data_IF_325132205141
#
_entry.id   IF_325132205141
#
_cell.length_a   1.000
_cell.length_b   1.000
_cell.length_c   1.000
_cell.angle_alpha   90.00
_cell.angle_beta   90.00
_cell.angle_gamma   90.00
#
_symmetry.space_group_name_H-M   'P 1'
#
loop_
_entity.id
_entity.type
_entity.pdbx_description
1 polymer ?
#
# COMPACT_ATOMS: atom_id res chain seq x y z
N UNK A 1 -9.88 19.25 14.98
CA UNK A 1 -9.13 19.01 14.28
C UNK A 1 -7.88 18.56 15.66
N UNK A 2 -7.69 20.22 16.26
CA UNK A 2 -6.66 20.03 17.33
C UNK A 2 -6.69 19.43 18.20
N UNK A 3 -7.78 18.84 18.98
CA UNK A 3 -7.57 17.43 19.69
C UNK A 3 -7.25 16.16 19.13
N UNK A 4 -7.15 16.05 17.96
CA UNK A 4 -6.57 14.86 17.16
C UNK A 4 -4.79 15.08 16.99
N UNK A 5 -4.74 16.07 16.77
CA UNK A 5 -3.24 16.86 16.86
C UNK A 5 -2.32 16.10 17.89
N UNK A 6 -3.33 16.48 19.12
CA UNK A 6 -2.42 16.46 20.75
C UNK A 6 -2.44 14.86 20.70
N UNK A 7 -3.45 14.41 20.15
CA UNK A 7 -3.80 12.88 20.58
C UNK A 7 -2.24 12.00 20.01
N UNK A 8 -2.20 12.50 18.70
CA UNK A 8 -1.26 11.84 17.51
C UNK A 8 -0.06 12.40 17.95
N UNK A 9 0.32 13.38 18.53
CA UNK A 9 1.53 13.76 18.83
C UNK A 9 2.32 14.57 17.81
N UNK A 10 1.87 14.74 16.75
CA UNK A 10 2.34 14.73 14.80
C UNK A 10 3.23 16.03 15.34
N UNK A 11 4.77 15.33 14.57
CA UNK A 11 5.62 16.52 14.49
C UNK A 11 4.88 17.83 13.80
N UNK A 12 5.10 18.85 13.87
CA UNK A 12 5.15 20.15 12.83
C UNK A 12 5.27 20.35 11.50
N UNK A 13 6.44 19.64 11.53
CA UNK A 13 7.31 19.59 9.73
C UNK A 13 6.60 18.81 8.98
N UNK A 14 6.11 17.57 9.57
CA UNK A 14 5.11 16.63 8.69
C UNK A 14 3.71 16.98 8.68
N UNK A 15 3.17 17.68 9.62
CA UNK A 15 2.09 18.66 9.47
C UNK A 15 1.95 19.46 8.11
N UNK A 16 3.15 20.40 8.25
CA UNK A 16 2.98 21.82 7.56
C UNK A 16 2.88 21.20 6.28
N UNK A 17 4.02 19.76 6.33
CA UNK A 17 4.57 19.62 4.70
C UNK A 17 3.11 19.04 4.28
N UNK A 18 2.20 18.26 5.00
CA UNK A 18 0.99 17.27 4.34
C UNK A 18 0.07 18.34 3.96
N UNK A 19 -0.04 19.91 5.12
CA UNK A 19 -0.90 20.95 4.51
C UNK A 19 -1.31 21.30 3.14
N UNK A 20 0.39 21.30 2.61
CA UNK A 20 0.46 21.61 1.50
C UNK A 20 0.39 20.59 0.11
N UNK A 21 0.00 19.73 0.49
CA UNK A 21 -0.86 18.98 -0.36
C UNK A 21 -1.87 19.53 -1.13
N UNK A 22 -2.14 19.34 -2.41
CA UNK A 22 -3.32 20.14 -2.83
C UNK A 22 -4.24 18.62 -3.13
N UNK A 23 -5.01 18.38 -2.29
CA UNK A 23 -5.78 17.16 -2.55
C UNK A 23 -7.27 17.35 -3.39
N UNK A 24 -7.54 17.10 -4.52
CA UNK A 24 -8.35 16.91 -5.20
C UNK A 24 -9.53 15.98 -5.07
N UNK A 25 -10.96 16.23 -5.14
CA UNK A 25 -11.77 15.30 -5.06
C UNK A 25 -11.80 14.44 -5.90
N UNK A 26 -11.53 13.07 -5.91
CA UNK A 26 -11.87 12.16 -6.60
C UNK A 26 -13.18 11.14 -6.80
N UNK A 27 -13.72 11.45 -8.33
CA UNK A 27 -14.93 9.93 -8.23
C UNK A 27 -14.33 8.74 -7.25
N UNK A 28 -15.12 8.28 -6.79
CA UNK A 28 -15.22 6.88 -6.26
C UNK A 28 -15.66 6.06 -6.88
N UNK A 29 -14.93 4.70 -7.47
CA UNK A 29 -15.25 3.94 -8.06
C UNK A 29 -15.15 4.33 -9.80
N UNK A 30 -14.41 5.26 -10.03
CA UNK A 30 -13.74 5.43 -11.71
C UNK A 30 -12.43 6.93 -11.36
N UNK A 31 -11.99 7.37 -10.30
CA UNK A 31 -10.85 7.98 -10.08
C UNK A 31 -10.05 7.64 -9.41
N UNK A 32 -8.47 7.07 -9.62
CA UNK A 32 -7.94 7.00 -8.46
C UNK A 32 -7.11 8.02 -7.64
N UNK A 33 -7.74 7.66 -5.99
CA UNK A 33 -7.73 8.97 -4.99
C UNK A 33 -5.56 9.10 -5.36
N UNK A 34 -5.13 9.87 -4.77
CA UNK A 34 -3.96 11.14 -4.26
C UNK A 34 -3.12 9.58 -3.51
N UNK A 35 -3.98 8.64 -2.58
CA UNK A 35 -3.35 7.98 -2.19
C UNK A 35 -3.09 5.99 -2.90
N UNK A 36 -4.16 6.03 -3.52
CA UNK A 36 -4.05 4.66 -4.49
C UNK A 36 -2.64 5.19 -5.40
N UNK A 37 -2.51 6.45 -6.09
CA UNK A 37 -1.41 6.61 -6.66
C UNK A 37 -0.28 6.73 -5.95
N UNK A 38 0.00 7.34 -4.61
CA UNK A 38 0.75 7.52 -3.70
C UNK A 38 1.67 6.26 -3.84
N UNK A 39 1.25 5.46 -3.10
CA UNK A 39 1.30 3.89 -2.86
C UNK A 39 0.90 3.06 -3.72
N UNK A 40 0.62 2.92 -4.51
CA UNK A 40 0.96 1.83 -5.67
C UNK A 40 1.53 2.25 -6.32
N UNK A 41 2.25 3.36 -6.91
CA UNK A 41 2.63 3.60 -8.06
C UNK A 41 4.31 2.49 -7.86
N UNK A 42 4.08 2.03 -9.11
CA UNK A 42 5.39 0.98 -9.36
C UNK A 42 4.81 -0.73 -8.92
N UNK A 43 4.21 -0.78 -8.11
CA UNK A 43 3.83 -2.06 -8.26
C UNK A 43 3.14 -2.30 -9.36
N UNK A 44 3.80 -3.74 -10.07
CA UNK A 44 3.81 -4.46 -11.29
C UNK A 44 2.94 -6.14 -11.20
N UNK A 45 1.68 -5.95 -11.89
CA UNK A 45 1.08 -6.80 -11.53
C UNK A 45 1.64 -8.09 -12.31
N UNK A 46 1.86 -9.28 -11.52
CA UNK A 46 2.75 -10.33 -12.23
C UNK A 46 1.61 -11.81 -12.49
N UNK A 47 0.74 -12.17 -11.80
CA UNK A 47 -0.56 -12.79 -11.87
C UNK A 47 -1.99 -12.52 -11.41
N UNK A 48 -3.08 -13.03 -12.18
CA UNK A 48 -4.20 -12.49 -11.58
C UNK A 48 -5.00 -14.02 -12.26
N UNK A 49 -5.84 -14.46 -10.76
CA UNK A 49 -6.47 -15.48 -11.11
C UNK A 49 -7.63 -15.61 -10.32
N UNK A 50 -8.85 -16.02 -10.26
CA UNK A 50 -9.97 -16.28 -9.40
C UNK A 50 -9.48 -16.77 -7.88
N UNK A 51 -9.47 -15.51 -7.04
CA UNK A 51 -9.69 -15.46 -5.45
C UNK A 51 -7.94 -15.45 -5.47
N UNK A 52 -6.94 -14.90 -6.66
CA UNK A 52 -5.66 -15.24 -6.30
C UNK A 52 -4.83 -13.67 -6.78
N UNK A 53 -4.14 -13.39 -6.64
CA UNK A 53 -3.47 -11.95 -6.73
C UNK A 53 -1.90 -12.34 -6.55
N UNK A 54 -1.20 -11.96 -7.56
CA UNK A 54 0.28 -11.70 -7.12
C UNK A 54 1.12 -10.43 -7.75
N UNK A 55 1.45 -9.74 -7.01
CA UNK A 55 2.42 -8.30 -7.41
C UNK A 55 3.91 -8.59 -7.23
N UNK A 56 4.98 -8.07 -8.23
CA UNK A 56 6.09 -7.43 -7.90
C UNK A 56 6.37 -5.74 -7.47
N UNK A 57 7.14 -5.54 -6.24
CA UNK A 57 7.14 -4.32 -5.62
C UNK A 57 8.33 -4.10 -5.34
N UNK A 58 9.40 -2.83 -6.17
CA UNK A 58 10.52 -2.08 -5.78
C UNK A 58 10.36 -1.19 -4.75
N UNK A 59 10.97 -1.66 -3.42
CA UNK A 59 10.64 -0.62 -2.20
C UNK A 59 11.12 1.09 -2.85
N UNK A 60 10.14 1.96 -2.79
CA UNK A 60 10.47 3.01 -3.28
C UNK A 60 10.84 3.90 -2.55
N UNK A 61 11.63 5.03 -2.39
CA UNK A 61 12.14 5.90 -1.58
C UNK A 61 11.10 7.07 -0.99
N UNK A 62 10.10 7.01 -1.71
CA UNK A 62 9.31 7.94 -1.18
C UNK A 62 8.37 7.18 -0.11
N UNK A 63 8.00 6.04 0.24
CA UNK A 63 7.58 4.75 0.74
C UNK A 63 8.47 4.15 2.03
N UNK A 64 9.47 5.00 3.04
CA UNK A 64 10.43 4.74 3.46
C UNK A 64 10.65 5.75 4.68
N UNK A 65 10.73 4.95 5.69
CA UNK A 65 10.66 5.34 6.91
C UNK A 65 11.90 5.96 6.99
N UNK A 66 12.01 6.87 8.04
CA UNK A 66 14.19 7.46 8.80
C UNK A 66 15.17 6.47 8.61
N UNK A 67 14.89 5.29 8.41
CA UNK A 67 15.33 3.92 8.83
C UNK A 67 16.03 3.99 7.40
N UNK A 68 15.00 4.18 6.01
CA UNK A 68 15.19 3.75 5.28
C UNK A 68 14.80 1.92 4.18
N UNK A 69 13.54 1.79 5.34
CA UNK A 69 12.71 0.77 5.18
C UNK A 69 11.46 0.87 5.11
N UNK A 70 10.83 0.04 3.91
CA UNK A 70 9.42 0.41 3.57
C UNK A 70 8.48 0.79 5.20
N UNK A 71 7.47 1.75 4.80
CA UNK A 71 7.40 2.22 6.44
C UNK A 71 5.78 1.09 6.75
N UNK A 72 5.73 1.24 7.61
CA UNK A 72 4.18 0.16 8.12
C UNK A 72 3.44 0.81 7.48
N UNK A 73 2.44 2.20 8.03
CA UNK A 73 1.67 2.23 6.76
C UNK A 73 1.68 2.37 5.32
N UNK A 74 3.18 2.15 4.85
CA UNK A 74 2.95 1.53 3.30
C UNK A 74 2.57 0.03 2.98
N UNK A 75 2.87 -0.51 3.90
CA UNK A 75 3.20 -2.28 4.34
C UNK A 75 1.58 -2.11 4.75
N UNK A 76 0.73 -1.34 4.96
CA UNK A 76 -0.73 -1.61 5.74
C UNK A 76 -1.66 -0.99 4.21
N UNK A 77 -0.77 0.00 3.51
CA UNK A 77 -1.64 0.15 2.56
C UNK A 77 -1.55 -0.59 1.30
N UNK A 78 -0.49 -0.97 1.12
CA UNK A 78 -0.26 -2.77 0.23
C UNK A 78 -1.21 -3.81 1.09
N UNK A 79 -1.63 -4.50 2.08
CA UNK A 79 -2.14 -5.37 2.23
C UNK A 79 -3.79 -5.16 2.09
N UNK A 80 -3.81 -3.90 2.19
CA UNK A 80 -5.39 -3.13 2.09
C UNK A 80 -5.64 -2.89 0.41
N UNK A 81 -4.95 -2.62 -0.08
CA UNK A 81 -5.52 -2.31 -1.84
C UNK A 81 -5.14 -3.57 -2.57
N UNK A 82 -4.33 -4.84 -2.19
CA UNK A 82 -3.93 -5.73 -2.74
C UNK A 82 -4.95 -7.16 -2.23
N UNK A 83 -4.75 -6.60 -1.12
CA UNK A 83 -6.19 -7.76 -0.10
C UNK A 83 -7.33 -7.95 -0.70
N UNK A 84 -8.02 -5.78 -1.10
CA UNK A 84 -8.77 -6.29 -2.06
C UNK A 84 -9.31 -6.75 -3.35
N UNK A 85 -7.94 -6.62 -4.02
CA UNK A 85 -8.07 -7.14 -5.41
C UNK A 85 -8.37 -8.43 -5.73
N UNK A 86 -8.16 -8.88 -4.57
CA UNK A 86 -8.05 -10.42 -4.59
C UNK A 86 -9.61 -11.18 -4.61
N UNK A 87 -10.68 -10.62 -4.26
CA UNK A 87 -12.09 -10.03 -4.05
C UNK A 87 -12.71 -10.26 -4.64
N UNK A 88 -12.14 -8.70 -5.59
CA UNK A 88 -12.50 -7.90 -6.45
C UNK A 88 -13.43 -8.70 -7.80
N UNK A 89 -14.58 -8.43 -8.38
CA UNK A 89 -15.27 -8.84 -9.34
C UNK A 89 -15.71 -7.66 -9.96
N UNK A 90 -15.11 -8.08 -11.61
CA UNK A 90 -15.81 -6.74 -12.38
C UNK A 90 -16.96 -6.65 -12.84
N UNK A 91 -17.67 -5.91 -12.50
CA UNK A 91 -18.55 -5.52 -12.83
C UNK A 91 -19.90 -6.01 -11.29
N UNK A 92 -19.13 -5.81 -10.12
CA UNK A 92 -19.96 -5.80 -9.06
C UNK A 92 -18.86 -4.62 -8.34
N UNK A 93 -20.21 -4.07 -7.56
CA UNK A 93 -19.17 -2.88 -6.57
C UNK A 93 -18.27 -3.77 -5.15
N UNK A 94 -17.06 -2.43 -5.90
CA UNK A 94 -16.04 -3.21 -4.53
C UNK A 94 -16.70 -3.18 -2.97
N UNK A 95 -16.19 -3.91 -2.40
CA UNK A 95 -16.36 -4.24 -1.07
C UNK A 95 -15.42 -3.42 -0.45
N UNK A 96 -15.75 -2.99 0.90
CA UNK A 96 -14.92 -2.08 1.65
C UNK A 96 -14.62 -2.48 2.89
N UNK A 97 -12.80 -2.44 3.06
CA UNK A 97 -12.42 -2.86 3.65
C UNK A 97 -12.90 -2.28 5.77
N UNK A 98 -12.89 -3.54 5.98
CA UNK A 98 -13.78 -3.38 7.79
C UNK A 98 -13.27 -3.88 8.81
N UNK A 99 -12.13 -4.32 8.73
CA UNK A 99 -10.71 -5.32 9.57
C UNK A 99 -10.03 -5.18 8.86
N UNK A 100 -8.53 -4.56 9.36
CA UNK A 100 -7.19 -4.97 8.67
C UNK A 100 -6.24 -5.52 10.08
N UNK A 101 -5.53 -6.68 9.95
CA UNK A 101 -4.57 -6.82 11.12
C UNK A 101 -3.00 -7.61 10.56
N UNK A 102 -2.20 -6.81 10.78
CA UNK A 102 -1.35 -7.16 10.46
C UNK A 102 -0.06 -7.92 11.57
N UNK A 103 0.95 -9.20 11.00
CA UNK A 103 1.91 -9.28 11.91
C UNK A 103 3.38 -8.89 10.83
N UNK A 104 3.99 -8.01 11.65
CA UNK A 104 5.36 -7.18 10.96
C UNK A 104 6.27 -8.06 11.42
N UNK A 105 7.67 -8.91 10.62
CA UNK A 105 8.19 -10.09 10.96
C UNK A 105 9.55 -9.77 10.27
N UNK A 106 9.70 -8.77 9.31
CA UNK A 106 11.17 -8.64 8.69
C UNK A 106 11.01 -7.23 8.46
N UNK A 107 12.11 -6.65 7.76
CA UNK A 107 11.95 -5.61 7.06
C UNK A 107 12.45 -5.36 5.60
N UNK A 108 11.79 -4.92 4.92
CA UNK A 108 12.10 -4.04 3.28
C UNK A 108 12.83 -2.62 3.76
N UNK A 109 14.29 -2.85 2.81
CA UNK A 109 15.62 -2.18 2.45
C UNK A 109 14.90 -1.32 1.59
N UNK A 110 15.25 -0.28 1.19
CA UNK A 110 15.95 0.53 0.01
C UNK A 110 17.09 0.28 -1.00
N UNK A 111 16.93 -0.33 -1.72
CA UNK A 111 18.23 -1.08 -2.65
C UNK A 111 19.21 0.40 -3.22
N UNK A 112 20.17 1.01 -1.98
CA UNK A 112 20.79 2.17 -2.13
C UNK A 112 22.30 1.61 -2.57
N UNK A 113 22.73 1.25 -3.60
CA UNK A 113 23.96 1.21 -4.22
C UNK A 113 24.79 2.53 -4.14
N UNK A 114 25.62 2.70 -3.62
CA UNK A 114 26.50 3.78 -3.72
C UNK A 114 27.73 3.68 -4.96
N UNK A 115 27.58 4.04 -5.89
CA UNK A 115 28.74 4.52 -6.65
C UNK A 115 29.69 5.46 -6.24
N UNK A 116 31.07 5.34 -5.69
CA UNK A 116 32.08 5.76 -5.49
C UNK A 116 33.05 6.00 -6.72
N UNK A 117 32.85 7.22 -7.37
CA UNK A 117 33.54 7.68 -9.13
C UNK A 117 34.45 8.32 -8.13
N UNK A 118 36.15 7.94 -8.70
CA UNK A 118 37.63 8.41 -7.99
C UNK A 118 37.90 9.21 -9.06
N UNK A 119 37.50 10.43 -9.39
CA UNK A 119 37.64 11.29 -10.53
C UNK A 119 38.84 12.51 -9.41
N UNK A 120 39.72 12.40 -10.42
CA UNK A 120 41.08 13.39 -10.15
C UNK A 120 40.88 14.88 -9.97
N UNK A 121 40.58 14.88 -8.11
CA UNK A 121 40.56 16.34 -7.94
C UNK A 121 39.19 16.95 -7.85
N UNK A 122 38.67 16.72 -6.91
CA UNK A 122 37.43 17.60 -6.06
C UNK A 122 36.06 17.65 -6.73
N UNK A 123 35.50 16.60 -6.44
CA UNK A 123 33.87 16.52 -5.87
C UNK A 123 33.62 15.31 -5.34
N UNK A 124 33.32 14.67 -4.30
CA UNK A 124 32.48 13.16 -4.17
C UNK A 124 31.00 13.34 -4.48
N UNK A 125 30.90 12.99 -5.69
CA UNK A 125 29.62 12.55 -6.12
C UNK A 125 29.13 11.59 -6.17
N UNK A 126 28.17 11.18 -5.08
CA UNK A 126 27.41 9.90 -4.74
C UNK A 126 26.38 9.47 -5.91
N UNK A 127 26.82 8.94 -6.88
CA UNK A 127 25.40 8.63 -7.76
C UNK A 127 24.58 7.58 -6.98
N UNK A 128 23.37 7.21 -6.76
CA UNK A 128 22.88 6.79 -6.17
C UNK A 128 21.89 5.96 -7.75
N UNK A 129 22.66 4.44 -7.57
CA UNK A 129 22.29 3.57 -8.52
C UNK A 129 21.71 2.28 -7.91
N UNK A 130 20.27 2.50 -8.48
CA UNK A 130 19.32 1.73 -7.50
C UNK A 130 19.07 0.27 -8.18
N UNK A 131 19.75 -0.33 -8.06
CA UNK A 131 19.98 -1.96 -8.55
C UNK A 131 20.37 -3.32 -7.50
N UNK A 132 20.18 -2.82 -6.38
CA UNK A 132 19.93 -4.18 -5.38
C UNK A 132 18.91 -5.00 -5.30
N UNK A 133 19.03 -6.00 -5.70
CA UNK A 133 17.59 -7.35 -5.99
C UNK A 133 17.27 -7.50 -4.64
N UNK A 134 17.88 -7.11 -3.66
CA UNK A 134 17.55 -7.03 -1.74
C UNK A 134 16.31 -6.25 -1.87
N UNK A 135 16.18 -5.26 -2.71
CA UNK A 135 15.09 -4.27 -2.54
C UNK A 135 13.43 -4.35 -3.08
N UNK A 136 13.51 -6.02 -3.60
CA UNK A 136 12.49 -6.12 -4.23
C UNK A 136 11.47 -7.07 -3.70
N UNK A 137 10.46 -6.76 -3.80
CA UNK A 137 9.33 -7.29 -2.83
C UNK A 137 8.30 -8.60 -3.53
N UNK A 138 8.02 -9.67 -3.24
CA UNK A 138 6.72 -10.30 -3.75
C UNK A 138 5.89 -9.96 -2.65
N UNK A 139 4.51 -10.30 -3.64
CA UNK A 139 3.06 -9.62 -2.73
C UNK A 139 2.26 -10.44 -3.30
N UNK A 140 1.69 -11.56 -2.47
CA UNK A 140 0.74 -12.37 -3.15
C UNK A 140 -0.61 -12.55 -2.12
N UNK A 141 -1.80 -12.02 -2.59
CA UNK A 141 -2.85 -11.96 -2.27
C UNK A 141 -3.87 -12.92 -2.19
N UNK A 142 -4.08 -13.78 -1.25
CA UNK A 142 -5.52 -15.09 -1.62
C UNK A 142 -6.38 -14.90 -0.85
N UNK A 143 -8.02 -15.25 -1.65
CA UNK A 143 -8.98 -15.51 -1.01
C UNK A 143 -8.86 -16.00 0.07
N UNK A 144 -9.69 -16.37 1.43
CA UNK A 144 -9.94 -17.35 2.61
C UNK A 144 -11.17 -17.69 2.05
N UNK A 145 -12.09 -17.08 1.57
CA UNK A 145 -13.19 -16.89 1.70
C UNK A 145 -14.38 -16.16 2.11
N UNK A 146 -16.07 -16.74 1.28
CA UNK A 146 -16.81 -15.38 1.33
C UNK A 146 -17.90 -15.91 2.10
N UNK A 147 -18.54 -14.93 3.52
CA UNK A 147 -19.92 -15.84 3.93
C UNK A 147 -20.51 -14.54 3.70
N UNK A 148 -22.10 -14.14 2.99
CA UNK A 148 -23.03 -13.31 3.05
C UNK A 148 -21.96 -12.27 2.52
N UNK A 149 -22.06 -10.99 2.76
CA UNK A 149 -21.72 -9.93 2.52
C UNK A 149 -20.21 -9.96 2.30
N UNK A 150 -19.30 -10.72 3.47
CA UNK A 150 -17.89 -10.87 4.13
C UNK A 150 -17.04 -11.46 3.06
N UNK A 151 -15.89 -11.06 2.64
CA UNK A 151 -14.91 -11.75 2.46
C UNK A 151 -13.63 -11.51 3.08
N UNK A 152 -12.77 -12.25 2.94
CA UNK A 152 -11.76 -12.64 3.96
C UNK A 152 -10.69 -12.85 3.23
N UNK A 153 -8.92 -12.45 3.33
CA UNK A 153 -8.13 -12.26 2.09
C UNK A 153 -6.74 -12.16 2.82
N UNK A 154 -5.59 -12.92 2.73
CA UNK A 154 -4.33 -12.89 3.59
C UNK A 154 -3.33 -12.59 2.21
N UNK A 155 -2.64 -11.71 3.02
CA UNK A 155 -1.40 -10.94 2.06
C UNK A 155 -0.28 -11.46 2.71
N UNK A 156 1.06 -11.64 1.78
CA UNK A 156 1.73 -11.98 2.00
C UNK A 156 2.79 -11.34 1.65
N UNK A 157 3.61 -10.52 2.20
CA UNK A 157 4.78 -9.69 1.45
C UNK A 157 6.18 -9.99 1.63
N UNK A 158 6.77 -10.25 0.77
CA UNK A 158 7.97 -11.12 0.88
C UNK A 158 9.12 -10.50 0.65
N UNK A 159 10.45 -10.56 0.56
CA UNK A 159 11.38 -10.57 -0.25
C UNK A 159 11.82 -11.46 -1.57
N UNK A 160 11.60 -10.89 -2.45
CA UNK A 160 11.57 -11.71 -3.59
C UNK A 160 13.02 -12.70 -4.09
N UNK A 161 14.20 -12.14 -3.49
CA UNK A 161 15.05 -12.45 -3.78
C UNK A 161 15.49 -13.69 -2.70
N UNK A 162 15.30 -13.28 -1.51
CA UNK A 162 15.27 -14.46 -0.23
C UNK A 162 14.19 -15.05 -0.12
N UNK A 163 13.26 -14.86 -0.34
CA UNK A 163 11.73 -15.86 0.31
C UNK A 163 11.93 -15.18 1.57
N UNK A 164 11.91 -14.67 2.61
CA UNK A 164 12.12 -14.30 3.84
C UNK A 164 10.68 -13.50 3.92
N UNK A 165 9.56 -13.77 4.54
CA UNK A 165 8.29 -13.20 5.21
C UNK A 165 8.48 -11.91 6.32
N UNK A 166 8.16 -10.81 5.28
CA UNK A 166 8.30 -9.62 5.89
C UNK A 166 7.22 -8.77 6.89
N UNK A 167 5.76 -9.01 5.71
CA UNK A 167 4.67 -9.35 6.91
C UNK A 167 3.73 -9.95 6.16
N UNK A 168 2.52 -10.70 6.93
CA UNK A 168 1.68 -10.95 6.94
C UNK A 168 0.18 -10.33 7.38
N UNK A 169 -0.53 -9.88 5.95
CA UNK A 169 -1.74 -9.12 6.48
C UNK A 169 -2.85 -10.08 6.38
N UNK A 170 -4.27 -9.66 6.86
CA UNK A 170 -5.22 -10.32 6.51
C UNK A 170 -6.41 -9.30 6.57
N UNK A 171 -7.42 -9.20 5.91
CA UNK A 171 -7.55 -7.91 4.99
C UNK A 171 -9.18 -8.31 5.01
N UNK A 172 -10.20 -8.12 6.01
CA UNK A 172 -11.44 -8.62 5.78
C UNK A 172 -12.44 -7.37 5.33
N UNK A 173 -13.08 -7.38 4.28
CA UNK A 173 -14.00 -6.42 3.30
C UNK A 173 -15.68 -6.81 3.57
N UNK A 174 -16.04 -5.80 3.43
CA UNK A 174 -17.85 -6.44 3.42
C UNK A 174 -18.20 -5.50 2.17
N UNK A 175 -19.04 -6.31 1.26
CA UNK A 175 -20.01 -5.64 0.54
C UNK A 175 -21.45 -5.82 0.74
N UNK A 176 -22.18 -5.19 0.49
CA UNK A 176 -23.79 -5.68 -0.26
C UNK A 176 -24.40 -4.28 -1.02
N UNK A 177 -24.87 -4.50 -1.91
CA UNK A 177 -25.70 -3.18 -2.69
C UNK A 177 -26.36 -2.47 -1.68
N UNK A 178 -27.39 -3.18 -0.61
CA UNK A 178 -27.89 -2.26 -0.10
C UNK A 178 -27.56 -1.72 1.06
N UNK A 179 -26.13 -1.80 0.93
CA UNK A 179 -25.19 -1.30 2.48
C UNK A 179 -25.02 0.66 2.65
N UNK A 180 -25.15 0.98 3.51
CA UNK A 180 -24.63 2.59 3.54
C UNK A 180 -23.32 2.69 3.59
N UNK A 181 -22.57 1.95 3.51
CA UNK A 181 -21.12 1.68 3.58
C UNK A 181 -20.71 1.69 2.29
N UNK A 182 -21.07 1.28 1.14
CA UNK A 182 -21.34 1.67 -0.22
C UNK A 182 -21.76 2.80 -1.12
N UNK A 183 -23.05 2.79 -0.67
CA UNK A 183 -24.00 3.51 -1.38
C UNK A 183 -24.42 4.68 -0.22
N UNK A 184 -23.64 5.85 0.46
CA UNK A 184 -23.81 6.55 1.20
C UNK A 184 -25.52 7.26 0.86
N UNK A 185 -26.54 7.58 1.90
CA UNK A 185 -28.01 7.83 2.06
C UNK A 185 -28.12 8.51 0.56
N UNK A 186 -28.06 7.27 -0.65
CA UNK A 186 -28.72 7.99 -1.69
C UNK A 186 -30.55 7.95 -1.61
N UNK A 187 -31.41 7.10 -0.48
CA UNK A 187 -32.54 7.05 -0.65
C UNK A 187 -33.59 8.37 -0.08
N UNK A 188 -32.59 10.00 -0.65
CA UNK A 188 -33.73 10.75 -0.38
C UNK A 188 -33.85 11.39 -1.97
N UNK A 189 -33.86 10.77 -3.06
CA UNK A 189 -34.69 11.32 -4.17
C UNK A 189 -34.98 10.41 -5.05
N UNK A 190 -36.18 9.41 -4.86
CA UNK A 190 -37.52 9.16 -5.62
C UNK A 190 -38.60 9.92 -5.42
#
# INVERSE_FOLDING_TARGET
MEKVKELLQLDKEAEETVSRLTIHPHRVGYERSFYNDFGLRGIRVDKVEPGFVSCTFKVPPRLTDKNGNLATGAIANIVDEVGGSAVFVIGVPMKVSVDISISFLGTAKLGVTNLIMNLSQIEFFTIRLGNNRKDELEITSKALGERGGYAGTLVHIRNKATGELIAEGRHSLYGNESSKLLFGNQSSKL
#
